data_IF_932666732394
#
_entry.id   IF_932666732394
#
_cell.length_a   1.000
_cell.length_b   1.000
_cell.length_c   1.000
_cell.angle_alpha   90.00
_cell.angle_beta   90.00
_cell.angle_gamma   90.00
#
_symmetry.space_group_name_H-M   'P 1'
#
loop_
_entity.id
_entity.type
_entity.pdbx_description
1 polymer ?
#
# COMPACT_ATOMS: atom_id res chain seq x y z
N UNK A 1 -7.98 7.02 22.63
CA UNK A 1 -10.02 5.78 21.68
C UNK A 1 -9.28 5.58 20.55
N UNK A 2 -9.52 4.20 20.21
CA UNK A 2 -8.72 4.18 18.70
C UNK A 2 -9.45 4.28 17.49
N UNK A 3 -9.29 5.03 16.89
CA UNK A 3 -9.86 5.33 15.23
C UNK A 3 -9.35 3.91 14.79
N UNK A 4 -10.27 3.08 14.31
CA UNK A 4 -9.86 1.90 13.24
C UNK A 4 -9.61 2.70 11.87
N UNK A 5 -8.73 3.03 11.90
CA UNK A 5 -7.58 3.84 10.46
C UNK A 5 -7.70 2.90 9.83
N UNK A 6 -8.31 3.26 8.48
CA UNK A 6 -8.91 2.68 7.50
C UNK A 6 -7.60 2.25 7.01
N UNK A 7 -7.65 1.03 5.50
CA UNK A 7 -6.52 0.89 5.58
C UNK A 7 -5.46 1.87 4.45
N UNK A 8 -4.40 2.19 5.19
CA UNK A 8 -3.35 3.21 5.05
C UNK A 8 -2.18 2.51 4.40
N UNK A 9 -1.55 2.83 3.04
CA UNK A 9 -0.31 2.44 2.82
C UNK A 9 0.56 2.94 3.79
N UNK A 10 1.54 1.57 4.49
CA UNK A 10 2.24 1.59 5.67
C UNK A 10 3.34 1.67 4.79
N UNK A 11 3.39 2.39 3.55
CA UNK A 11 5.09 2.44 3.03
C UNK A 11 4.92 4.21 2.52
N UNK A 12 3.38 4.87 2.00
CA UNK A 12 3.99 6.16 2.26
C UNK A 12 2.43 7.01 2.99
N UNK A 13 2.13 6.17 3.78
CA UNK A 13 0.73 7.21 4.49
C UNK A 13 -0.49 7.62 3.96
N UNK A 14 -0.55 6.79 2.28
CA UNK A 14 -1.77 7.21 1.74
C UNK A 14 -3.03 6.30 2.39
N UNK A 15 -3.98 6.81 2.35
CA UNK A 15 -5.51 6.03 2.29
C UNK A 15 -5.27 5.11 1.01
N UNK A 16 -5.83 3.96 1.33
CA UNK A 16 -6.10 3.35 0.27
C UNK A 16 -7.40 3.51 -0.33
N UNK A 17 -8.71 3.97 0.37
CA UNK A 17 -9.46 4.62 -0.87
C UNK A 17 -9.24 5.35 -1.50
N UNK A 18 -8.23 5.94 -1.52
CA UNK A 18 -7.83 7.44 -2.31
C UNK A 18 -6.87 6.42 -3.41
N UNK A 19 -6.59 5.61 -3.51
CA UNK A 19 -5.71 4.37 -4.68
C UNK A 19 -6.77 4.41 -5.82
N UNK A 20 -6.47 4.74 -6.80
CA UNK A 20 -7.27 4.54 -8.19
C UNK A 20 -7.78 2.54 -7.96
N UNK A 21 -6.90 2.03 -7.73
CA UNK A 21 -6.81 0.22 -7.63
C UNK A 21 -7.49 -0.18 -6.06
N UNK A 22 -7.59 0.90 -5.19
CA UNK A 22 -7.89 0.21 -4.18
C UNK A 22 -6.68 -0.49 -3.31
N UNK A 23 -5.68 -0.37 -3.55
CA UNK A 23 -4.93 -1.47 -3.13
C UNK A 23 -3.62 -1.79 -4.15
N UNK A 24 -2.48 -2.20 -3.26
CA UNK A 24 -1.16 -2.64 -3.67
C UNK A 24 -2.09 -4.34 -4.52
N UNK A 25 -0.88 -4.88 -5.19
CA UNK A 25 -1.25 -6.41 -5.65
C UNK A 25 -0.52 -7.11 -5.14
N UNK A 26 -1.01 -8.37 -4.52
CA UNK A 26 0.11 -9.53 -4.16
C UNK A 26 0.80 -10.52 -5.41
N UNK A 27 1.30 -11.33 -4.85
CA UNK A 27 1.99 -12.26 -6.29
C UNK A 27 0.92 -12.95 -6.69
N UNK A 28 -0.49 -13.39 -6.01
CA UNK A 28 -1.16 -14.12 -6.07
C UNK A 28 -2.21 -13.33 -6.90
N UNK A 29 -2.44 -12.00 -7.35
CA UNK A 29 -3.30 -11.14 -7.84
C UNK A 29 -4.25 -10.75 -6.55
N UNK A 30 -4.20 -10.84 -5.47
CA UNK A 30 -5.21 -10.35 -4.69
C UNK A 30 -4.96 -8.83 -4.16
N UNK A 31 -5.52 -8.26 -3.52
CA UNK A 31 -5.48 -7.21 -2.86
C UNK A 31 -5.40 -6.63 -2.11
N UNK A 32 -3.91 -6.37 -1.67
CA UNK A 32 -3.03 -5.86 -0.69
C UNK A 32 -3.71 -4.44 0.21
N UNK A 33 -4.03 -5.00 1.24
CA UNK A 33 -4.97 -4.05 2.42
C UNK A 33 -3.80 -3.01 3.07
N UNK A 34 -3.00 -3.25 3.18
CA UNK A 34 -1.79 -2.48 3.66
C UNK A 34 -0.71 -1.54 3.11
N UNK A 35 -0.74 -1.54 1.59
CA UNK A 35 0.21 -0.79 0.81
C UNK A 35 -0.77 -0.46 -0.18
N UNK A 36 -0.39 0.63 -1.22
CA UNK A 36 -0.90 0.92 -2.21
C UNK A 36 -0.57 0.87 -3.59
N UNK A 37 -1.31 0.47 -4.59
CA UNK A 37 -0.87 0.39 -6.34
C UNK A 37 0.65 0.73 -6.48
N UNK A 38 0.76 2.18 -6.21
CA UNK A 38 1.88 2.64 -6.47
C UNK A 38 3.47 2.29 -5.30
N UNK A 39 2.46 1.46 -4.23
CA UNK A 39 4.16 1.24 -3.68
C UNK A 39 4.33 0.08 -3.61
N UNK A 40 2.95 -0.88 -3.61
CA UNK A 40 3.18 -2.25 -3.93
C UNK A 40 2.14 -3.25 -4.77
N UNK A 41 2.86 -3.89 -6.03
CA UNK A 41 2.15 -4.21 -7.15
C UNK A 41 3.50 -6.03 -6.99
N UNK A 42 2.66 -6.55 -7.61
CA UNK A 42 2.68 -7.96 -7.93
C UNK A 42 3.50 -8.72 -7.04
N UNK A 43 3.52 -8.39 -5.72
CA UNK A 43 3.97 -9.14 -4.62
C UNK A 43 5.21 -8.35 -4.40
N UNK A 44 5.64 -7.09 -4.96
CA UNK A 44 6.66 -6.75 -5.24
C UNK A 44 6.37 -4.97 -4.42
N UNK A 45 7.36 -4.42 -3.83
CA UNK A 45 7.42 -3.30 -3.60
C UNK A 45 8.05 -2.78 -5.06
N UNK A 46 7.61 -1.61 -5.19
CA UNK A 46 7.78 -0.47 -6.41
C UNK A 46 8.85 0.44 -6.48
N UNK A 47 8.97 0.73 -4.97
CA UNK A 47 10.06 1.77 -4.57
C UNK A 47 10.84 1.38 -3.51
N UNK A 48 12.11 0.14 -3.72
CA UNK A 48 12.72 -0.39 -3.00
C UNK A 48 13.63 0.87 -2.43
N UNK A 49 14.10 1.45 -2.75
CA UNK A 49 15.10 2.90 -2.50
C UNK A 49 14.84 4.15 -1.81
N UNK A 50 13.63 3.61 -0.31
CA UNK A 50 13.40 5.03 0.05
C UNK A 50 14.56 4.87 1.20
N UNK A 51 15.65 4.99 0.95
CA UNK A 51 16.71 5.77 2.06
C UNK A 51 16.14 6.76 2.27
N UNK A 52 15.76 6.75 3.72
CA UNK A 52 15.56 8.09 4.69
C UNK A 52 17.39 8.01 4.36
N UNK A 53 17.74 9.43 4.26
CA UNK A 53 18.96 10.22 4.48
C UNK A 53 18.67 11.48 5.44
#
# INVERSE_FOLDING_TARGET
MFIPKGPYCQSCGMPLSKDPKGGGTEMDGDISKEYCSFCYQGGKFTEPNITLE
#
